data_IF_648843251495
#
_entry.id   IF_648843251495
#
_cell.length_a   1.000
_cell.length_b   1.000
_cell.length_c   1.000
_cell.angle_alpha   90.00
_cell.angle_beta   90.00
_cell.angle_gamma   90.00
#
_symmetry.space_group_name_H-M   'P 1'
#
loop_
_entity.id
_entity.type
_entity.pdbx_description
1 polymer ?
#
# COMPACT_ATOMS: atom_id res chain seq x y z
N UNK A 1 -34.64 75.73 14.86
CA UNK A 1 -34.46 74.62 13.62
C UNK A 1 -33.73 73.48 14.56
N UNK A 2 -33.54 71.92 14.93
CA UNK A 2 -33.34 71.00 14.37
C UNK A 2 -31.69 71.31 14.49
N UNK A 3 -31.85 70.27 15.40
CA UNK A 3 -29.97 69.72 15.47
C UNK A 3 -29.82 68.19 15.20
N UNK A 4 -28.80 67.67 14.97
CA UNK A 4 -28.02 66.11 14.62
C UNK A 4 -27.05 66.05 15.01
N UNK A 5 -26.64 65.43 16.62
CA UNK A 5 -25.28 64.78 16.47
C UNK A 5 -24.76 63.47 15.51
N UNK A 6 -24.04 63.98 15.15
CA UNK A 6 -23.77 62.34 13.94
C UNK A 6 -23.04 61.78 15.27
N UNK A 7 -23.20 60.74 15.04
CA UNK A 7 -22.71 59.35 15.53
C UNK A 7 -21.81 58.64 14.93
N UNK A 8 -20.50 59.03 15.53
CA UNK A 8 -19.50 57.86 14.77
C UNK A 8 -20.14 56.58 15.22
N UNK A 9 -20.10 55.32 14.47
CA UNK A 9 -20.60 54.09 14.43
C UNK A 9 -19.32 53.46 13.79
N UNK A 10 -18.38 52.82 14.99
CA UNK A 10 -17.37 52.18 14.51
C UNK A 10 -18.15 50.59 13.69
N UNK A 11 -17.89 50.43 12.75
CA UNK A 11 -17.73 49.30 11.79
C UNK A 11 -17.31 48.34 12.07
N UNK A 12 -16.70 46.81 12.50
CA UNK A 12 -15.64 46.34 12.40
C UNK A 12 -15.40 45.81 10.82
N UNK A 13 -14.11 45.63 10.79
CA UNK A 13 -13.38 45.61 10.14
C UNK A 13 -13.86 43.79 9.21
N UNK A 14 -14.62 43.27 8.49
CA UNK A 14 -14.75 41.88 7.76
C UNK A 14 -13.65 41.69 7.25
N UNK A 15 -12.38 41.26 8.05
CA UNK A 15 -11.49 39.97 7.46
C UNK A 15 -12.21 39.23 6.74
N UNK A 16 -12.20 39.44 5.42
CA UNK A 16 -12.70 38.39 4.04
C UNK A 16 -12.11 37.22 4.31
N UNK A 17 -11.13 36.55 4.92
CA UNK A 17 -10.64 34.92 4.78
C UNK A 17 -10.69 34.25 3.71
N UNK A 18 -10.52 34.69 2.62
CA UNK A 18 -10.61 33.86 1.54
C UNK A 18 -10.15 32.78 1.61
N UNK A 19 -10.60 31.52 2.17
CA UNK A 19 -10.15 30.41 2.25
C UNK A 19 -9.94 29.71 0.94
N UNK A 20 -8.72 29.99 0.69
CA UNK A 20 -7.92 29.33 -0.79
C UNK A 20 -8.19 27.71 -1.08
N UNK A 21 -8.78 27.20 -0.88
CA UNK A 21 -9.16 25.35 -1.21
C UNK A 21 -7.96 25.59 -2.10
N UNK A 22 -6.86 25.34 -2.07
CA UNK A 22 -5.57 24.40 -2.59
C UNK A 22 -5.81 23.32 -3.58
N UNK A 23 -6.08 23.12 -4.82
CA UNK A 23 -6.25 22.27 -5.26
C UNK A 23 -4.91 20.86 -4.82
N UNK A 24 -5.42 19.98 -3.97
CA UNK A 24 -4.56 19.12 -3.20
C UNK A 24 -4.32 18.51 -4.15
N UNK A 25 -2.73 18.06 -3.94
CA UNK A 25 -2.24 17.09 -4.60
C UNK A 25 -2.36 15.80 -5.27
N UNK A 26 -1.92 15.30 -6.37
CA UNK A 26 -2.57 13.49 -6.57
C UNK A 26 -1.97 13.19 -5.92
N UNK A 27 -1.33 13.04 -4.49
CA UNK A 27 -0.70 11.99 -3.72
C UNK A 27 -1.60 11.36 -2.89
N UNK A 28 -2.45 11.32 -2.67
CA UNK A 28 -3.11 10.66 -2.43
C UNK A 28 -4.28 9.92 -2.86
N UNK A 29 -4.07 10.00 -4.15
CA UNK A 29 -4.71 8.58 -5.50
C UNK A 29 -3.11 7.84 -5.83
N UNK A 30 -1.96 8.39 -5.71
CA UNK A 30 -0.78 8.06 -5.56
C UNK A 30 -0.30 6.57 -4.82
N UNK A 31 -1.38 6.61 -3.75
CA UNK A 31 -1.04 5.50 -2.78
C UNK A 31 -2.15 4.10 -2.94
N UNK A 32 -2.81 3.97 -4.18
CA UNK A 32 -2.68 2.70 -4.60
C UNK A 32 -1.73 2.15 -5.95
N UNK A 33 -1.23 3.53 -6.72
CA UNK A 33 -0.34 2.97 -7.69
C UNK A 33 1.20 2.24 -7.14
N UNK A 34 1.19 2.80 -6.29
CA UNK A 34 2.49 2.61 -4.94
C UNK A 34 2.41 1.25 -4.45
N UNK A 35 0.87 0.68 -4.24
CA UNK A 35 1.30 -0.76 -4.07
C UNK A 35 0.69 -1.62 -4.89
N UNK A 36 0.50 -1.10 -6.16
CA UNK A 36 0.58 -2.44 -7.25
C UNK A 36 1.79 -2.21 -8.56
N UNK A 37 2.05 -1.16 -8.62
CA UNK A 37 3.26 -0.39 -9.46
C UNK A 37 4.30 -0.53 -8.95
N UNK A 38 4.32 -0.07 -7.41
CA UNK A 38 5.96 -0.16 -7.04
C UNK A 38 6.06 1.29 -6.77
N UNK A 39 5.96 2.02 -5.63
CA UNK A 39 6.64 3.32 -5.92
C UNK A 39 8.10 3.46 -6.24
N UNK A 40 8.29 3.96 -7.66
CA UNK A 40 9.65 4.34 -8.07
C UNK A 40 9.80 5.40 -7.22
N UNK A 41 11.37 5.36 -6.92
CA UNK A 41 12.21 6.25 -6.30
C UNK A 41 12.16 7.89 -6.71
N UNK A 42 11.24 8.38 -6.19
CA UNK A 42 11.22 9.99 -6.49
C UNK A 42 12.05 10.82 -5.72
N UNK A 43 13.04 11.71 -6.19
CA UNK A 43 13.94 12.13 -5.56
C UNK A 43 12.98 12.84 -4.64
N UNK A 44 14.16 12.71 -3.51
CA UNK A 44 13.03 13.38 -2.24
C UNK A 44 13.26 15.47 -3.07
N UNK A 45 12.15 15.88 -3.01
CA UNK A 45 11.94 17.43 -3.38
C UNK A 45 12.82 17.97 -2.15
N UNK A 46 14.05 18.65 -3.16
CA UNK A 46 15.13 19.32 -3.38
C UNK A 46 15.00 20.14 -1.87
N UNK A 47 15.73 19.71 -0.28
CA UNK A 47 15.56 20.58 0.43
C UNK A 47 15.79 21.76 0.47
N UNK A 48 14.86 23.20 -0.07
CA UNK A 48 15.35 24.03 -0.03
C UNK A 48 16.91 25.17 0.36
N UNK A 49 17.68 24.62 -0.41
CA UNK A 49 19.08 25.00 -0.10
C UNK A 49 19.26 26.64 0.54
N UNK A 50 19.40 26.84 2.14
CA UNK A 50 19.13 27.45 2.90
C UNK A 50 20.15 28.48 2.42
N UNK A 51 20.62 29.75 1.99
CA UNK A 51 21.68 30.53 1.00
C UNK A 51 22.84 30.50 1.54
N UNK A 52 23.19 30.46 0.79
CA UNK A 52 24.93 30.14 1.15
C UNK A 52 25.68 31.42 1.36
N UNK A 53 26.54 31.09 2.84
CA UNK A 53 27.37 32.53 3.52
C UNK A 53 28.37 32.63 2.19
N UNK A 54 28.96 34.00 2.62
CA UNK A 54 29.67 34.35 1.46
C UNK A 54 31.00 34.16 1.97
N UNK A 55 31.74 33.40 0.70
CA UNK A 55 32.96 32.70 0.88
C UNK A 55 34.14 34.19 1.29
N UNK A 56 35.35 33.71 2.09
CA UNK A 56 36.13 34.20 3.17
C UNK A 56 37.56 34.81 2.41
N UNK A 57 37.77 36.10 3.12
CA UNK A 57 38.91 36.89 2.45
C UNK A 57 40.44 36.40 3.11
N UNK A 58 41.70 36.60 2.52
CA UNK A 58 42.74 35.93 3.19
C UNK A 58 43.78 36.43 4.20
N UNK A 59 44.57 35.75 4.51
CA UNK A 59 44.71 36.24 6.24
C UNK A 59 46.06 36.19 6.43
N UNK A 60 47.11 37.07 7.79
CA UNK A 60 48.81 37.09 8.48
C UNK A 60 48.34 38.16 9.36
N UNK A 61 49.69 37.97 10.07
CA UNK A 61 49.99 37.18 11.02
C UNK A 61 50.37 37.23 12.50
N UNK A 62 50.73 35.89 13.17
CA UNK A 62 51.75 36.60 14.25
C UNK A 62 50.79 35.68 15.43
N UNK A 63 51.78 34.98 17.08
CA UNK A 63 51.85 34.60 17.96
C UNK A 63 52.29 34.92 19.46
N UNK A 64 52.20 34.75 20.59
CA UNK A 64 52.22 33.60 21.01
C UNK A 64 51.19 32.92 21.95
N UNK A 65 52.02 31.83 22.82
CA UNK A 65 50.88 30.91 24.54
C UNK A 65 52.16 31.25 25.11
N UNK A 66 51.64 30.45 25.92
CA UNK A 66 52.42 28.89 26.72
C UNK A 66 51.17 28.12 27.44
N UNK A 67 51.35 26.90 27.76
CA UNK A 67 50.92 25.66 28.55
C UNK A 67 49.49 25.99 29.47
N UNK A 68 49.11 24.69 29.56
CA UNK A 68 49.47 23.27 29.79
C UNK A 68 48.23 22.38 29.93
N UNK A 69 47.92 20.62 30.32
CA UNK A 69 48.56 20.06 30.64
C UNK A 69 48.52 18.31 30.41
N UNK A 70 48.64 17.39 31.03
CA UNK A 70 48.28 16.02 30.97
C UNK A 70 48.97 15.34 32.20
N UNK A 71 48.54 13.96 32.36
CA UNK A 71 47.66 12.89 32.54
C UNK A 71 47.29 12.18 33.14
N UNK A 72 46.56 10.96 33.02
CA UNK A 72 46.59 9.66 33.77
C UNK A 72 45.97 9.63 34.71
N UNK A 73 45.38 8.67 35.43
CA UNK A 73 45.23 6.78 34.61
C UNK A 73 44.50 5.93 36.32
N UNK A 74 44.09 4.87 35.42
CA UNK A 74 43.30 3.86 36.27
C UNK A 74 42.70 3.07 36.56
N UNK A 75 42.09 1.99 36.70
CA UNK A 75 41.04 1.10 37.11
C UNK A 75 41.49 0.23 38.69
N UNK A 76 40.44 -0.49 38.87
CA UNK A 76 38.98 -0.52 39.23
C UNK A 76 38.68 -0.96 40.82
N UNK A 77 37.76 -1.46 41.10
CA UNK A 77 37.08 -2.35 42.17
C UNK A 77 36.99 -1.89 43.28
N UNK A 78 36.20 -2.24 44.47
CA UNK A 78 34.83 -3.22 44.35
C UNK A 78 34.48 -3.13 45.86
N UNK A 79 33.41 -3.78 46.14
CA UNK A 79 32.61 -4.84 47.31
C UNK A 79 31.83 -3.83 48.39
N UNK A 80 31.20 -4.42 48.51
CA UNK A 80 30.33 -5.08 49.88
C UNK A 80 29.61 -3.71 50.69
N UNK A 81 28.51 -4.47 51.55
CA UNK A 81 27.72 -5.63 52.13
C UNK A 81 26.51 -5.07 52.37
N UNK A 82 25.60 -5.28 52.85
CA UNK A 82 24.33 -5.42 53.81
C UNK A 82 23.89 -4.41 54.39
N UNK A 83 23.51 -4.30 55.94
CA UNK A 83 23.07 -5.32 56.70
C UNK A 83 21.76 -5.40 57.79
N UNK A 84 20.95 -6.18 58.32
CA UNK A 84 19.95 -6.31 58.50
C UNK A 84 18.61 -5.62 58.18
N UNK A 85 17.56 -6.30 59.44
CA UNK A 85 16.02 -6.19 59.44
C UNK A 85 15.01 -7.50 59.34
N UNK A 86 15.40 -7.17 61.17
CA UNK A 86 14.71 -8.67 61.62
C UNK A 86 13.12 -9.60 61.61
N UNK A 87 13.45 -10.46 61.63
CA UNK A 87 11.95 -11.42 61.93
C UNK A 87 11.33 -10.91 63.57
N UNK A 88 10.02 -11.18 63.92
CA UNK A 88 9.06 -12.23 63.61
C UNK A 88 7.75 -11.91 63.96
N UNK A 89 6.59 -11.86 63.87
CA UNK A 89 5.21 -12.52 64.47
C UNK A 89 4.25 -13.31 63.01
N UNK A 90 3.58 -14.20 63.89
CA UNK A 90 2.45 -14.66 62.84
C UNK A 90 1.18 -15.46 64.17
N UNK A 91 0.27 -15.07 63.38
CA UNK A 91 -0.93 -15.44 63.93
C UNK A 91 -1.62 -16.22 62.85
N UNK A 92 -1.92 -17.14 63.08
CA UNK A 92 -2.44 -18.69 62.60
C UNK A 92 -4.26 -19.17 62.20
N UNK A 93 -4.84 -19.54 61.15
CA UNK A 93 -6.15 -19.96 61.27
C UNK A 93 -6.40 -20.58 59.53
N UNK A 94 -6.89 -21.50 59.56
CA UNK A 94 -7.08 -22.53 58.92
C UNK A 94 -7.05 -23.01 57.28
N UNK A 95 -6.51 -24.68 57.10
CA UNK A 95 -6.77 -25.13 56.05
C UNK A 95 -8.36 -25.42 55.68
N UNK A 96 -8.75 -25.24 54.50
CA UNK A 96 -9.80 -26.04 54.09
C UNK A 96 -9.20 -26.35 52.62
N UNK A 97 -9.58 -28.14 52.54
CA UNK A 97 -9.42 -28.74 51.31
C UNK A 97 -10.75 -28.12 50.18
N UNK A 98 -9.66 -28.36 49.10
CA UNK A 98 -10.43 -27.82 47.81
C UNK A 98 -10.04 -29.01 46.92
N UNK A 99 -10.72 -29.87 46.39
CA UNK A 99 -10.69 -30.59 45.58
C UNK A 99 -10.25 -30.39 43.66
N UNK A 100 -9.67 -30.66 43.40
CA UNK A 100 -8.97 -30.38 42.07
C UNK A 100 -10.05 -30.82 41.06
N UNK A 101 -10.69 -29.62 40.95
CA UNK A 101 -11.95 -29.62 39.48
C UNK A 101 -11.13 -30.10 38.19
N UNK A 102 -11.53 -31.18 37.76
CA UNK A 102 -10.90 -31.11 36.19
C UNK A 102 -11.67 -30.64 35.01
N UNK A 103 -11.15 -29.52 35.12
CA UNK A 103 -11.86 -28.98 33.69
C UNK A 103 -11.33 -29.43 32.63
N UNK A 104 -12.36 -30.26 31.85
CA UNK A 104 -12.56 -31.21 30.96
C UNK A 104 -11.80 -29.78 29.73
N UNK A 105 -11.01 -30.41 29.06
CA UNK A 105 -10.38 -29.82 27.98
C UNK A 105 -11.24 -30.11 27.05
N UNK A 106 -12.01 -29.06 26.80
CA UNK A 106 -12.87 -29.02 25.52
C UNK A 106 -12.42 -28.73 24.40
N UNK A 107 -11.56 -29.96 23.53
CA UNK A 107 -11.25 -29.87 22.49
C UNK A 107 -11.52 -28.73 21.76
N UNK A 108 -11.05 -27.45 21.45
CA UNK A 108 -11.08 -26.76 20.36
C UNK A 108 -10.87 -27.67 19.42
N UNK A 109 -11.97 -27.06 18.14
CA UNK A 109 -12.32 -27.51 16.72
C UNK A 109 -11.17 -26.82 15.92
N UNK A 110 -10.05 -28.50 15.72
CA UNK A 110 -9.04 -28.13 15.04
C UNK A 110 -9.54 -27.58 13.29
N UNK A 111 -9.26 -26.23 13.29
CA UNK A 111 -9.30 -26.14 12.23
C UNK A 111 -8.65 -26.44 10.86
N UNK A 112 -9.70 -27.74 9.79
CA UNK A 112 -9.68 -28.26 9.24
C UNK A 112 -8.37 -28.00 7.84
N UNK A 113 -7.00 -28.15 8.31
CA UNK A 113 -6.11 -27.25 7.32
C UNK A 113 -6.51 -28.04 5.83
N UNK A 114 -6.32 -26.81 5.34
CA UNK A 114 -6.57 -27.13 3.78
C UNK A 114 -5.45 -28.29 3.18
N UNK A 115 -6.21 -29.00 2.45
CA UNK A 115 -5.16 -30.00 1.59
C UNK A 115 -4.41 -28.38 0.37
N UNK A 116 -3.19 -28.22 0.80
CA UNK A 116 -2.71 -27.23 0.27
C UNK A 116 -2.42 -27.48 -1.46
N UNK A 117 -2.11 -28.58 -1.63
CA UNK A 117 -1.89 -28.84 -2.85
C UNK A 117 -3.48 -28.92 -3.93
N UNK A 118 -4.23 -29.11 -3.10
CA UNK A 118 -5.70 -29.13 -4.01
C UNK A 118 -5.82 -28.30 -4.17
N UNK A 119 -5.97 -27.10 -2.75
CA UNK A 119 -6.18 -25.93 -3.44
C UNK A 119 -5.80 -24.73 -4.04
N UNK A 120 -4.14 -24.75 -4.04
CA UNK A 120 -3.74 -24.62 -5.36
C UNK A 120 -3.30 -25.24 -6.88
N UNK A 121 -4.03 -26.43 -7.06
CA UNK A 121 -4.44 -26.94 -7.75
C UNK A 121 -5.54 -26.16 -8.41
N UNK A 122 -6.80 -26.02 -7.54
CA UNK A 122 -7.87 -25.37 -7.72
C UNK A 122 -7.92 -24.33 -8.39
N UNK A 123 -6.91 -22.99 -7.82
CA UNK A 123 -6.93 -21.60 -7.77
C UNK A 123 -6.00 -21.45 -9.44
N UNK A 124 -5.00 -22.35 -9.39
CA UNK A 124 -4.35 -22.65 -10.94
C UNK A 124 -5.51 -22.95 -11.94
N UNK A 125 -6.22 -24.12 -11.62
CA UNK A 125 -7.32 -24.11 -12.73
C UNK A 125 -8.06 -23.03 -12.91
N UNK A 126 -8.64 -22.61 -11.71
CA UNK A 126 -9.52 -20.84 -11.64
C UNK A 126 -8.94 -20.23 -12.23
N UNK A 127 -7.67 -19.47 -12.76
CA UNK A 127 -6.99 -18.44 -13.31
C UNK A 127 -6.59 -19.16 -14.41
N UNK A 128 -6.17 -20.44 -15.02
CA UNK A 128 -5.94 -20.71 -16.05
C UNK A 128 -6.98 -21.21 -16.67
N UNK A 129 -8.80 -21.14 -16.32
CA UNK A 129 -9.62 -20.94 -17.30
C UNK A 129 -10.27 -19.34 -17.40
N UNK A 130 -9.54 -18.38 -17.31
CA UNK A 130 -9.95 -17.02 -17.72
C UNK A 130 -9.08 -16.99 -18.66
N UNK A 131 -10.04 -16.37 -19.82
CA UNK A 131 -9.36 -16.31 -20.66
C UNK A 131 -9.91 -14.55 -21.14
N UNK A 132 -11.48 -14.29 -20.57
CA UNK A 132 -11.82 -12.79 -20.19
C UNK A 132 -12.35 -12.89 -18.86
N UNK A 133 -12.52 -11.74 -18.26
CA UNK A 133 -12.92 -11.56 -17.14
C UNK A 133 -13.57 -10.00 -17.19
N UNK A 134 -14.45 -9.62 -16.83
CA UNK A 134 -15.19 -8.42 -16.79
C UNK A 134 -16.38 -8.30 -15.18
N UNK A 135 -16.34 -6.81 -14.56
CA UNK A 135 -16.65 -6.94 -13.49
C UNK A 135 -16.06 -5.76 -12.62
N UNK A 136 -17.17 -5.31 -11.18
CA UNK A 136 -16.87 -4.30 -10.55
C UNK A 136 -15.66 -4.83 -9.69
N UNK A 137 -15.09 -3.63 -9.22
CA UNK A 137 -14.21 -3.59 -8.25
C UNK A 137 -14.52 -2.17 -6.78
N UNK A 138 -13.81 -2.60 -5.46
CA UNK A 138 -13.94 -1.30 -4.49
C UNK A 138 -12.48 -1.63 -4.25
N UNK A 139 -11.62 -0.55 -4.54
CA UNK A 139 -10.02 -0.70 -3.73
C UNK A 139 -10.11 -0.03 -2.82
N UNK A 140 -9.43 -0.53 -1.59
CA UNK A 140 -9.12 0.47 -0.52
C UNK A 140 -7.57 0.49 -0.44
N UNK A 141 -7.44 1.71 -0.05
CA UNK A 141 -6.40 2.71 -0.07
C UNK A 141 -5.54 2.47 0.99
N UNK A 142 -4.37 2.20 1.43
CA UNK A 142 -3.53 2.44 2.33
C UNK A 142 -3.62 3.35 3.45
N UNK A 143 -4.48 4.60 2.89
CA UNK A 143 -5.07 5.52 3.78
C UNK A 143 -6.93 5.41 4.28
N UNK A 144 -7.29 4.02 3.88
CA UNK A 144 -8.48 4.25 4.29
C UNK A 144 -9.42 4.25 3.17
N UNK A 145 -8.93 4.96 2.26
CA UNK A 145 -9.93 5.64 0.95
C UNK A 145 -10.02 4.48 -0.19
N UNK A 146 -11.90 4.65 0.19
CA UNK A 146 -12.69 3.58 -0.70
C UNK A 146 -12.69 4.10 -2.08
N UNK A 147 -12.31 3.74 -3.15
CA UNK A 147 -12.93 4.56 -4.45
C UNK A 147 -13.11 3.08 -5.46
N UNK A 148 -14.63 3.22 -5.94
CA UNK A 148 -14.96 1.54 -6.70
C UNK A 148 -14.45 2.10 -8.32
N UNK A 149 -14.67 0.92 -9.11
CA UNK A 149 -14.89 1.12 -10.57
C UNK A 149 -15.09 0.13 -11.41
N UNK A 150 -14.76 -0.12 -12.58
CA UNK A 150 -15.14 -1.42 -13.50
C UNK A 150 -13.53 -2.17 -14.02
N UNK A 151 -13.44 -3.44 -13.62
CA UNK A 151 -12.69 -4.18 -13.99
C UNK A 151 -12.87 -4.99 -15.70
N UNK A 152 -11.54 -5.16 -16.28
CA UNK A 152 -11.98 -5.31 -17.57
C UNK A 152 -10.56 -5.86 -17.99
N UNK A 153 -10.61 -7.73 -17.96
CA UNK A 153 -9.47 -8.45 -18.28
C UNK A 153 -9.46 -8.92 -19.43
N UNK A 154 -7.99 -9.55 -20.03
CA UNK A 154 -8.36 -10.40 -21.70
C UNK A 154 -6.93 -10.78 -21.69
N UNK A 155 -6.59 -12.63 -21.72
CA UNK A 155 -5.52 -13.00 -21.78
C UNK A 155 -4.70 -12.73 -22.45
N UNK A 156 -3.92 -12.68 -23.33
CA UNK A 156 -2.31 -12.69 -22.35
C UNK A 156 -2.41 -11.07 -21.90
N UNK A 157 -1.65 -10.52 -20.56
CA UNK A 157 -1.65 -9.38 -20.88
C UNK A 157 -2.22 -8.41 -20.32
N UNK A 158 -3.30 -8.28 -20.89
CA UNK A 158 -4.46 -6.71 -21.10
C UNK A 158 -5.34 -7.35 -19.72
N UNK A 159 -5.19 -5.70 -19.19
CA UNK A 159 -5.76 -5.49 -18.02
C UNK A 159 -6.45 -3.66 -18.13
N UNK A 160 -7.73 -3.31 -17.50
CA UNK A 160 -8.38 -2.10 -17.66
C UNK A 160 -8.75 -2.38 -16.09
N UNK A 161 -8.78 -0.84 -15.69
CA UNK A 161 -9.24 -0.53 -14.40
C UNK A 161 -10.03 0.92 -14.42
N UNK A 162 -11.20 1.11 -15.29
CA UNK A 162 -12.21 2.46 -15.31
C UNK A 162 -12.19 2.76 -13.66
N UNK A 163 -11.68 3.93 -13.40
CA UNK A 163 -12.28 4.32 -11.82
C UNK A 163 -14.09 5.62 -12.04
N UNK A 164 -14.88 5.10 -10.97
CA UNK A 164 -15.91 5.51 -11.23
C UNK A 164 -15.09 7.27 -10.68
N UNK A 165 -16.44 7.90 -11.18
CA UNK A 165 -16.34 9.66 -10.81
C UNK A 165 -16.17 9.49 -9.03
N UNK A 166 -15.66 10.68 -7.98
CA UNK A 166 -14.83 11.51 -8.90
C UNK A 166 -13.39 11.54 -9.30
N UNK A 167 -12.47 10.01 -9.53
CA UNK A 167 -11.56 9.80 -9.65
C UNK A 167 -11.45 10.14 -11.32
N UNK A 168 -10.21 10.76 -11.65
CA UNK A 168 -9.76 10.85 -13.17
C UNK A 168 -8.70 9.83 -13.68
N UNK A 169 -8.42 8.93 -12.90
CA UNK A 169 -7.48 8.21 -13.10
C UNK A 169 -8.28 6.65 -14.02
N UNK A 170 -7.46 6.31 -14.78
CA UNK A 170 -7.42 4.84 -15.86
C UNK A 170 -6.33 4.39 -15.94
N UNK A 171 -6.50 3.00 -15.53
CA UNK A 171 -4.56 1.90 -15.39
C UNK A 171 -5.41 0.79 -16.83
N UNK A 172 -4.79 1.00 -17.13
CA UNK A 172 -4.62 0.20 -18.36
C UNK A 172 -3.60 -0.94 -19.02
N UNK A 173 -3.50 -1.98 -19.03
CA UNK A 173 -2.02 -3.20 -19.28
C UNK A 173 -2.20 -3.43 -21.27
N UNK A 174 -1.57 -3.43 -21.89
CA UNK A 174 -1.08 -3.91 -22.99
C UNK A 174 -0.86 -4.76 -23.18
N UNK A 175 -0.18 -5.78 -21.66
CA UNK A 175 0.47 -6.88 -22.09
C UNK A 175 1.81 -6.86 -22.34
N UNK A 176 2.16 -5.35 -22.47
CA UNK A 176 3.96 -5.21 -22.29
C UNK A 176 4.37 -4.03 -21.23
N UNK A 177 3.41 -3.65 -21.03
CA UNK A 177 3.35 -1.87 -20.36
C UNK A 177 1.98 -2.11 -19.71
N UNK A 178 1.85 -1.01 -18.51
CA UNK A 178 0.71 -0.94 -17.65
C UNK A 178 1.04 0.73 -17.79
N UNK A 179 0.08 1.32 -18.10
CA UNK A 179 0.23 3.23 -18.67
C UNK A 179 -1.32 3.63 -16.85
N UNK A 180 -0.56 4.04 -16.47
CA UNK A 180 -1.95 5.12 -15.27
C UNK A 180 -1.96 6.18 -16.12
N UNK A 181 -3.18 6.45 -16.72
CA UNK A 181 -3.21 7.71 -16.79
C UNK A 181 -4.40 8.67 -15.91
N UNK A 182 -3.87 10.34 -15.77
CA UNK A 182 -4.80 10.91 -15.52
C UNK A 182 -5.59 11.66 -16.20
N UNK A 183 -7.02 11.65 -16.46
CA UNK A 183 -7.79 11.76 -17.46
C UNK A 183 -8.19 13.50 -17.58
N UNK A 184 -7.94 14.02 -16.06
CA UNK A 184 -8.09 15.38 -16.01
C UNK A 184 -7.02 16.12 -15.85
N UNK A 185 -5.75 15.63 -15.92
CA UNK A 185 -4.16 16.29 -15.86
C UNK A 185 -4.06 16.28 -17.49
N UNK A 186 -4.02 15.11 -17.82
CA UNK A 186 -3.53 14.65 -19.26
C UNK A 186 -2.16 13.91 -19.31
N UNK A 187 -2.08 13.76 -18.28
CA UNK A 187 -0.84 12.92 -18.18
C UNK A 187 -0.97 11.57 -17.98
N UNK A 188 0.07 10.66 -18.06
CA UNK A 188 0.57 9.31 -18.82
C UNK A 188 1.79 8.66 -17.60
N UNK A 189 1.76 7.76 -17.08
CA UNK A 189 3.18 7.16 -16.46
C UNK A 189 3.10 5.76 -16.87
N UNK A 190 4.14 5.25 -17.17
CA UNK A 190 4.33 3.51 -17.81
C UNK A 190 5.52 3.29 -16.91
N UNK A 191 5.15 1.83 -16.77
CA UNK A 191 5.62 0.66 -15.91
C UNK A 191 5.47 -1.03 -16.62
N UNK A 192 6.88 -1.47 -16.73
CA UNK A 192 6.82 -2.76 -17.22
C UNK A 192 5.83 -3.62 -16.15
N UNK A 193 4.59 -4.43 -16.88
CA UNK A 193 3.61 -5.28 -16.60
C UNK A 193 4.79 -6.50 -15.45
N UNK A 194 5.97 -6.65 -16.12
CA UNK A 194 6.96 -7.57 -14.97
C UNK A 194 7.47 -6.95 -13.78
N UNK A 195 7.05 -5.95 -13.66
CA UNK A 195 7.37 -5.54 -11.96
C UNK A 195 6.11 -5.01 -11.24
N UNK A 196 5.24 -5.38 -11.54
CA UNK A 196 3.90 -5.47 -10.93
C UNK A 196 3.35 -6.54 -9.80
N UNK A 197 3.00 -6.71 -8.78
CA UNK A 197 2.77 -7.83 -7.78
C UNK A 197 1.59 -8.55 -8.71
N UNK A 198 0.98 -8.06 -9.56
CA UNK A 198 -0.55 -8.98 -10.12
C UNK A 198 0.25 -9.51 -11.61
N UNK A 199 1.37 -9.46 -12.00
CA UNK A 199 1.79 -10.16 -13.45
C UNK A 199 1.38 -11.04 -13.25
N UNK A 200 1.06 -12.27 -12.34
CA UNK A 200 0.51 -13.40 -12.49
C UNK A 200 -0.77 -13.88 -13.00
N UNK A 201 -1.66 -12.76 -12.94
CA UNK A 201 -3.21 -13.32 -12.83
C UNK A 201 -2.99 -12.66 -14.65
N UNK A 202 -2.25 -11.65 -15.15
CA UNK A 202 -2.28 -11.72 -16.76
C UNK A 202 -1.51 -12.84 -17.59
N UNK A 203 -0.77 -13.93 -17.01
CA UNK A 203 0.01 -15.08 -17.82
C UNK A 203 -1.15 -15.29 -17.90
N UNK A 204 -0.85 -15.78 -19.91
CA UNK A 204 -1.79 -17.00 -19.99
C UNK A 204 -2.01 -17.85 -19.75
N UNK A 205 -0.83 -18.68 -19.08
CA UNK A 205 -0.99 -19.92 -17.97
C UNK A 205 0.00 -19.43 -17.02
N UNK A 206 -0.27 -20.49 -15.45
CA UNK A 206 0.53 -19.56 -14.44
C UNK A 206 0.14 -21.22 -13.54
N UNK A 207 1.12 -21.36 -12.81
CA UNK A 207 1.24 -21.96 -11.67
C UNK A 207 1.99 -21.32 -10.38
N UNK A 208 0.67 -21.18 -9.39
CA UNK A 208 1.23 -20.48 -8.41
C UNK A 208 2.57 -20.64 -7.37
N UNK A 209 2.72 -22.34 -7.59
CA UNK A 209 3.68 -22.88 -7.05
C UNK A 209 5.04 -22.63 -7.34
N UNK A 210 4.91 -22.42 -8.62
CA UNK A 210 6.36 -22.29 -9.54
C UNK A 210 6.54 -20.56 -9.57
N UNK A 211 5.37 -19.71 -9.79
CA UNK A 211 5.59 -18.30 -10.30
C UNK A 211 5.64 -17.43 -8.95
N UNK A 212 5.28 -18.29 -7.90
CA UNK A 212 5.36 -16.98 -6.22
C UNK A 212 6.18 -18.52 -5.40
N UNK A 213 6.27 -17.33 -4.47
CA UNK A 213 6.39 -18.27 -2.90
C UNK A 213 5.16 -18.20 -2.47
N UNK A 214 4.92 -19.21 -2.28
CA UNK A 214 3.66 -19.93 -1.37
C UNK A 214 3.57 -20.02 -0.13
N UNK A 215 3.27 -18.68 0.91
CA UNK A 215 3.71 -19.31 2.23
C UNK A 215 2.75 -19.12 3.44
N UNK A 216 1.36 -19.26 3.52
CA UNK A 216 0.69 -20.18 3.87
C UNK A 216 -0.71 -20.31 2.86
N UNK A 217 -1.74 -20.95 3.33
CA UNK A 217 -2.97 -21.44 2.58
C UNK A 217 -3.98 -21.86 3.85
N UNK A 218 -4.96 -21.02 4.13
CA UNK A 218 -5.68 -21.40 4.97
C UNK A 218 -7.51 -21.41 4.58
N UNK A 219 -7.87 -22.18 5.49
CA UNK A 219 -9.61 -21.99 5.20
C UNK A 219 -10.09 -21.05 6.53
N UNK A 220 -10.62 -19.20 6.47
CA UNK A 220 -10.61 -18.91 6.77
C UNK A 220 -11.96 -18.95 7.03
N UNK A 221 -13.30 -17.95 8.08
CA UNK A 221 -14.85 -18.11 7.87
C UNK A 221 -15.35 -17.53 6.29
N UNK A 222 -14.51 -16.72 6.06
CA UNK A 222 -15.06 -16.08 4.63
C UNK A 222 -14.83 -16.71 3.15
N UNK A 223 -13.74 -18.24 3.65
CA UNK A 223 -13.66 -18.58 2.27
C UNK A 223 -12.34 -19.13 2.09
N UNK A 224 -11.78 -19.26 1.14
CA UNK A 224 -9.92 -19.74 1.10
C UNK A 224 -9.24 -18.63 0.78
N UNK A 225 -8.03 -18.40 2.01
CA UNK A 225 -7.23 -17.86 1.55
C UNK A 225 -5.34 -18.03 1.46
N UNK A 226 -4.88 -17.75 0.46
CA UNK A 226 -3.76 -18.20 -0.33
C UNK A 226 -2.90 -16.60 -0.18
N UNK A 227 -2.06 -17.10 0.47
CA UNK A 227 -0.77 -16.36 1.06
C UNK A 227 0.32 -16.25 0.22
N UNK A 228 1.05 -15.38 -0.44
CA UNK A 228 2.55 -15.96 -1.40
C UNK A 228 3.28 -14.72 -1.04
N UNK A 229 4.45 -14.78 -1.41
CA UNK A 229 5.55 -13.60 -2.11
C UNK A 229 5.74 -13.41 -3.47
N UNK A 230 6.35 -11.93 -4.21
CA UNK A 230 7.01 -11.60 -5.29
C UNK A 230 7.71 -11.00 -4.63
N UNK A 231 8.88 -11.71 -5.16
CA UNK A 231 10.69 -10.85 -4.84
C UNK A 231 11.04 -10.23 -6.19
N UNK A 232 9.96 -9.94 -7.22
CA UNK A 232 10.27 -9.31 -8.62
C UNK A 232 9.72 -8.34 -8.73
N UNK A 233 9.59 -7.71 -7.83
CA UNK A 233 8.61 -6.29 -7.82
C UNK A 233 9.43 -4.87 -7.89
N UNK A 234 9.16 -3.43 -8.00
CA UNK A 234 9.23 -2.51 -7.73
C UNK A 234 9.85 -2.35 -6.37
N UNK A 235 10.75 -2.03 -5.74
CA UNK A 235 11.39 -1.95 -4.29
C UNK A 235 12.02 -3.47 -3.54
N UNK A 236 11.48 -3.71 -4.21
CA UNK A 236 11.64 -5.84 -3.45
C UNK A 236 10.65 -6.59 -3.51
N UNK A 237 10.66 -7.14 -2.43
CA UNK A 237 9.70 -7.91 -1.91
C UNK A 237 7.97 -8.00 -1.40
N UNK A 238 6.74 -8.19 -2.52
CA UNK A 238 5.56 -7.58 -2.03
C UNK A 238 5.03 -9.20 -1.71
N UNK A 239 4.29 -8.58 -0.77
CA UNK A 239 3.02 -9.95 -0.53
C UNK A 239 1.81 -9.97 -0.54
N UNK A 240 1.18 -11.02 -1.26
CA UNK A 240 0.00 -10.75 -2.10
C UNK A 240 -0.65 -12.00 -1.56
N UNK A 241 -2.04 -11.72 -1.06
CA UNK A 241 -3.10 -12.31 -0.31
C UNK A 241 -4.27 -12.13 -1.30
N UNK A 242 -4.83 -13.58 -1.74
CA UNK A 242 -5.81 -14.13 -2.74
C UNK A 242 -6.78 -14.62 -1.47
N UNK A 243 -8.02 -14.05 -1.56
CA UNK A 243 -9.40 -14.31 -1.18
C UNK A 243 -10.56 -15.27 -1.57
N UNK A 244 -10.81 -16.14 -1.98
CA UNK A 244 -12.02 -16.93 -2.58
C UNK A 244 -13.40 -17.74 -1.42
N UNK A 245 -13.88 -17.23 -2.78
CA UNK A 245 -15.25 -18.47 -2.06
C UNK A 245 -14.56 -19.77 -1.12
N UNK A 246 -15.17 -20.66 -0.53
CA UNK A 246 -14.81 -21.59 0.19
C UNK A 246 -15.05 -23.16 -0.60
N UNK A 247 -15.16 -22.90 -2.20
CA UNK A 247 -14.86 -23.86 -2.92
C UNK A 247 -13.80 -23.40 -4.05
N UNK A 248 -13.49 -22.05 -3.97
CA UNK A 248 -12.01 -21.99 -4.95
C UNK A 248 -12.60 -21.93 -5.95
N UNK A 249 -14.04 -21.28 -6.58
CA UNK A 249 -14.29 -21.05 -7.77
C UNK A 249 -14.99 -19.66 -8.10
N UNK A 250 -14.49 -18.77 -7.14
CA UNK A 250 -14.86 -16.96 -7.27
C UNK A 250 -13.84 -17.00 -6.58
N UNK A 251 -12.60 -15.71 -6.98
CA UNK A 251 -11.48 -14.65 -6.20
C UNK A 251 -12.41 -13.70 -5.90
N UNK A 252 -13.05 -13.14 -4.71
CA UNK A 252 -13.75 -12.61 -4.56
C UNK A 252 -13.08 -11.21 -3.59
N UNK A 253 -11.49 -11.49 -3.11
CA UNK A 253 -10.64 -10.19 -3.11
C UNK A 253 -9.43 -10.43 -3.30
N UNK A 254 -8.37 -9.53 -3.75
CA UNK A 254 -7.18 -9.63 -3.26
C UNK A 254 -6.63 -8.46 -2.20
N UNK A 255 -5.45 -8.72 -1.63
CA UNK A 255 -4.75 -7.57 -0.89
C UNK A 255 -3.48 -8.04 -1.27
N UNK A 256 -2.63 -6.88 -1.43
CA UNK A 256 -1.05 -6.60 -1.49
C UNK A 256 -0.55 -5.80 -0.32
N UNK A 257 0.58 -6.44 -0.12
CA UNK A 257 1.51 -5.13 0.94
C UNK A 257 2.76 -5.09 0.21
N UNK A 258 2.82 -3.99 -0.30
CA UNK A 258 4.67 -3.46 -0.86
C UNK A 258 5.71 -3.61 -0.03
N UNK A 259 6.90 -3.43 -0.27
CA UNK A 259 8.17 -3.63 0.16
C UNK A 259 8.15 -2.73 1.34
N UNK A 260 7.27 -1.49 1.09
CA UNK A 260 7.57 -0.62 2.09
C UNK A 260 6.37 -0.53 3.54
N UNK A 261 5.35 -1.68 2.86
CA UNK A 261 4.54 -1.99 3.94
C UNK A 261 3.00 -1.34 3.88
N UNK A 262 2.86 -0.32 3.01
CA UNK A 262 1.67 0.14 2.53
C UNK A 262 0.64 -1.12 2.04
N UNK A 263 -0.46 -1.33 2.65
CA UNK A 263 -1.71 -2.09 1.99
C UNK A 263 -2.53 -1.77 1.26
N UNK A 264 -2.72 -2.15 -0.13
CA UNK A 264 -4.09 -1.93 -0.89
C UNK A 264 -4.97 -3.09 -0.98
N UNK A 265 -6.24 -3.25 -0.66
CA UNK A 265 -6.51 -3.97 -1.04
C UNK A 265 -8.07 -3.88 -1.98
N UNK A 266 -8.31 -5.16 -2.82
CA UNK A 266 -9.20 -4.79 -4.09
C UNK A 266 -10.09 -5.22 -3.67
N UNK A 267 -11.49 -5.51 -3.60
CA UNK A 267 -12.59 -6.48 -3.31
C UNK A 267 -13.31 -6.79 -5.06
N UNK A 268 -13.65 -7.36 -5.23
CA UNK A 268 -14.61 -8.08 -6.33
C UNK A 268 -15.58 -8.71 -6.42
N UNK A 269 -16.73 -7.73 -7.30
CA UNK A 269 -18.11 -8.26 -7.48
C UNK A 269 -18.56 -8.43 -9.23
N UNK A 270 -19.33 -8.99 -8.95
CA UNK A 270 -20.28 -9.04 -10.23
C UNK A 270 -19.16 -9.80 -11.79
N UNK A 271 -18.18 -10.24 -11.13
CA UNK A 271 -17.83 -11.10 -11.99
C UNK A 271 -18.06 -12.08 -13.53
N UNK A 272 -17.82 -12.09 -13.99
CA UNK A 272 -18.27 -12.61 -15.63
C UNK A 272 -17.17 -12.80 -16.53
N UNK A 273 -17.02 -14.31 -16.62
CA UNK A 273 -15.90 -15.14 -17.22
C UNK A 273 -16.44 -15.30 -18.97
N UNK A 274 -15.80 -14.96 -19.76
CA UNK A 274 -15.53 -15.08 -20.93
C UNK A 274 -16.27 -14.38 -22.10
N UNK A 275 -16.69 -13.08 -21.52
CA UNK A 275 -17.64 -12.19 -22.21
C UNK A 275 -16.47 -11.57 -23.20
N UNK A 276 -17.08 -11.42 -24.23
CA UNK A 276 -16.12 -10.44 -25.20
C UNK A 276 -15.82 -9.05 -24.92
N UNK A 277 -14.56 -8.27 -25.53
CA UNK A 277 -14.53 -7.08 -24.87
C UNK A 277 -13.14 -6.50 -26.24
N UNK A 278 -13.73 -5.13 -25.98
CA UNK A 278 -13.24 -4.47 -27.54
C UNK A 278 -11.64 -4.51 -27.39
N UNK A 279 -10.74 -4.87 -28.29
CA UNK A 279 -9.01 -4.97 -28.23
C UNK A 279 -8.56 -3.13 -27.92
N UNK A 280 -9.28 -2.68 -28.79
CA UNK A 280 -8.60 -1.30 -28.45
C UNK A 280 -9.33 -0.39 -26.86
N UNK A 281 -9.64 -1.39 -25.88
CA UNK A 281 -9.87 -0.73 -24.21
C UNK A 281 -8.35 -0.82 -24.15
N UNK A 282 -7.81 -1.53 -24.54
CA UNK A 282 -6.54 -1.74 -23.91
C UNK A 282 -5.49 -0.92 -24.46
N UNK A 283 -5.54 -0.30 -25.68
CA UNK A 283 -4.48 0.95 -25.49
C UNK A 283 -3.77 1.52 -25.20
N UNK A 284 -2.91 2.03 -25.36
CA UNK A 284 -1.65 2.99 -24.53
C UNK A 284 -0.75 3.56 -25.93
N UNK A 285 -1.01 4.62 -25.57
CA UNK A 285 -0.18 5.47 -26.40
C UNK A 285 0.98 5.91 -25.68
N UNK A 286 2.36 5.62 -26.80
CA UNK A 286 3.72 6.05 -26.11
C UNK A 286 4.02 7.04 -26.78
N UNK A 287 3.50 8.04 -27.15
CA UNK A 287 4.07 9.16 -27.79
C UNK A 287 4.36 9.41 -28.88
N UNK A 288 4.19 8.18 -30.06
CA UNK A 288 5.01 7.84 -31.35
C UNK A 288 3.49 8.60 -31.95
N UNK A 289 4.13 8.58 -33.49
CA UNK A 289 3.21 8.89 -34.54
C UNK A 289 1.85 8.43 -34.69
N UNK A 290 2.42 7.08 -34.78
CA UNK A 290 1.04 6.52 -35.29
C UNK A 290 0.18 5.82 -33.88
N UNK A 291 0.94 6.14 -32.96
CA UNK A 291 -0.32 6.28 -31.62
C UNK A 291 -1.09 6.99 -31.37
N UNK A 292 -0.49 8.31 -31.69
CA UNK A 292 -1.29 9.06 -32.22
C UNK A 292 -2.33 9.44 -32.90
N UNK A 293 -2.61 9.18 -33.93
CA UNK A 293 -3.08 8.55 -35.07
C UNK A 293 -3.95 7.37 -34.75
N UNK A 294 -3.72 6.53 -33.98
CA UNK A 294 -4.76 5.22 -33.84
C UNK A 294 -5.53 5.93 -32.47
N UNK A 295 -5.12 6.47 -31.39
CA UNK A 295 -6.16 7.24 -30.44
C UNK A 295 -6.44 8.36 -31.05
N UNK A 296 -6.69 9.59 -32.22
CA UNK A 296 -7.63 9.83 -32.65
C UNK A 296 -8.70 9.38 -33.35
N UNK A 297 -8.15 8.04 -33.90
CA UNK A 297 -9.34 6.92 -34.94
C UNK A 297 -9.91 6.67 -33.50
N UNK A 298 -9.49 6.22 -32.45
CA UNK A 298 -10.41 5.12 -31.39
C UNK A 298 -11.37 6.17 -30.62
N UNK A 299 -10.93 7.63 -30.47
CA UNK A 299 -11.66 8.55 -30.49
C UNK A 299 -12.76 9.49 -31.07
N UNK A 300 -12.65 8.63 -32.31
CA UNK A 300 -13.66 9.41 -33.13
C UNK A 300 -14.79 7.53 -33.90
N UNK A 301 -14.97 6.93 -32.99
CA UNK A 301 -15.76 6.24 -33.20
C UNK A 301 -16.95 5.86 -31.87
#
# INVERSE_FOLDING_TARGET
>A
MIGRRHRLAAGPLLVLAAVLVQPQPAAAQGSFLDGLFGRKEEPAPAQAEPPAPPAPAPAAPKKPAPQAAKPAKDTPAKDTKAVAGDKIVTPKLPLKASEPARVAAVGAPLAQEADAAAVLAQANAYFNGITTLTGTFVQIGADGRRIGGKLTLAKPGRLRFDYDQPSPLEVVADGTSVAVKDRKLGTQDLYFISQTPLKFLLREKIDLARDLTVSDVSNDPGGVRISMEDRSTLGGTSKIQLFFDAEVKTLSQWRITDPQGYQTIVQLSNLQKGRSVEGTAFFINYGRSEDKAMEKQIRAQ
#
